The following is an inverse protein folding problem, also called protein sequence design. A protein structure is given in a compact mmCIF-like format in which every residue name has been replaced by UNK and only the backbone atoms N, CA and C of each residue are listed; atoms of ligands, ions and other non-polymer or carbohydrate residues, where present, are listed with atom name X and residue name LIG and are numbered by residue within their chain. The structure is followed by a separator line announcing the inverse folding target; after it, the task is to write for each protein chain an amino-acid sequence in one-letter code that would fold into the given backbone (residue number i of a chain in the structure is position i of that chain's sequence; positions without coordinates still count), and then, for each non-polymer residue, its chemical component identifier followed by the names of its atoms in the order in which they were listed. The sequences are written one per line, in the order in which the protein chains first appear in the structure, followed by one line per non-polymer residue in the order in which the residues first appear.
data_IF_403159334990
#
_entry.id   IF_403159334990
#
_cell.length_a   1.000
_cell.length_b   1.000
_cell.length_c   1.000
_cell.angle_alpha   90.00
_cell.angle_beta   90.00
_cell.angle_gamma   90.00
#
_symmetry.space_group_name_H-M   'P 1'
#
loop_
_entity.id
_entity.type
_entity.pdbx_description
1 polymer ?
#
# COMPACT_ATOMS: atom_id res chain seq x y z
N UNK A 1 -26.27 48.20 12.38
CA UNK A 1 -27.05 46.86 12.42
C UNK A 1 -28.36 46.87 13.29
N UNK A 2 -29.28 46.74 12.44
CA UNK A 2 -30.63 46.53 12.86
C UNK A 2 -30.68 45.80 14.04
N UNK A 3 -30.73 46.20 15.07
CA UNK A 3 -31.20 45.47 16.37
C UNK A 3 -32.28 44.63 16.47
N UNK A 4 -32.24 43.33 15.76
CA UNK A 4 -33.56 42.01 15.65
C UNK A 4 -33.65 42.05 16.97
N UNK A 5 -35.00 42.50 17.14
CA UNK A 5 -35.89 42.41 19.02
C UNK A 5 -35.74 40.72 18.43
N UNK A 6 -35.05 40.35 19.31
CA UNK A 6 -35.69 38.41 19.81
C UNK A 6 -36.35 38.45 20.73
N UNK A 7 -37.53 37.81 20.20
CA UNK A 7 -38.32 36.96 21.49
C UNK A 7 -37.61 35.93 21.10
N UNK A 8 -38.12 35.31 22.58
CA UNK A 8 -37.56 33.93 23.20
C UNK A 8 -38.48 33.05 22.54
N UNK A 9 -38.03 31.58 22.53
CA UNK A 9 -38.88 30.30 21.56
C UNK A 9 -40.27 30.18 22.63
N UNK A 10 -40.33 30.67 23.93
CA UNK A 10 -41.51 30.18 24.65
C UNK A 10 -42.05 31.20 24.54
N UNK A 11 -42.09 32.37 23.97
CA UNK A 11 -42.92 33.47 23.61
C UNK A 11 -43.79 33.15 21.90
N UNK A 12 -42.98 32.62 21.43
CA UNK A 12 -43.28 32.08 20.32
C UNK A 12 -44.26 31.11 19.94
N UNK A 13 -43.84 30.41 20.74
CA UNK A 13 -44.74 28.75 20.95
C UNK A 13 -45.98 29.33 21.90
N UNK A 14 -46.00 29.88 22.77
CA UNK A 14 -47.46 30.52 23.38
C UNK A 14 -48.27 31.28 22.41
N UNK A 15 -47.58 32.17 21.65
CA UNK A 15 -48.32 33.09 20.96
C UNK A 15 -48.68 31.91 19.37
N UNK A 16 -48.06 31.37 18.82
CA UNK A 16 -48.54 30.87 17.84
C UNK A 16 -49.90 29.49 18.40
N UNK A 17 -49.62 29.20 19.43
CA UNK A 17 -50.56 28.23 20.08
C UNK A 17 -51.81 29.04 20.54
N UNK A 18 -52.14 30.38 20.79
CA UNK A 18 -53.05 30.73 21.29
C UNK A 18 -53.69 31.19 20.39
N UNK A 19 -53.18 31.25 18.66
CA UNK A 19 -53.38 31.20 17.80
C UNK A 19 -54.47 30.51 17.24
N UNK A 20 -53.60 29.39 17.42
CA UNK A 20 -54.50 28.04 17.00
C UNK A 20 -55.77 27.79 18.04
N UNK A 21 -55.97 28.38 19.42
CA UNK A 21 -56.88 28.01 20.14
C UNK A 21 -58.04 29.12 19.49
N UNK A 22 -57.77 30.40 19.49
CA UNK A 22 -58.80 31.47 19.34
C UNK A 22 -59.04 31.30 17.93
N UNK A 23 -58.73 30.57 17.02
CA UNK A 23 -58.58 30.37 15.86
C UNK A 23 -60.81 30.58 15.74
N UNK A 24 -60.50 29.30 16.22
CA UNK A 24 -62.68 29.38 16.02
C UNK A 24 -63.45 30.77 16.42
N UNK A 25 -62.74 31.27 17.63
CA UNK A 25 -63.95 32.82 17.78
C UNK A 25 -64.02 33.96 16.84
N UNK A 26 -62.76 34.18 15.67
CA UNK A 26 -62.47 35.04 15.20
C UNK A 26 -62.59 34.28 13.56
N UNK A 27 -63.65 36.14 12.87
CA UNK A 27 -63.89 35.49 11.76
C UNK A 27 -63.25 34.93 10.49
N UNK A 28 -61.44 35.04 11.02
CA UNK A 28 -60.37 34.80 10.04
C UNK A 28 -59.37 34.45 11.13
N UNK A 29 -58.34 33.51 10.62
CA UNK A 29 -56.97 33.43 11.14
C UNK A 29 -56.10 34.28 11.02
N UNK A 30 -56.32 35.88 10.45
CA UNK A 30 -55.74 36.67 10.00
C UNK A 30 -56.40 38.25 11.34
N UNK A 31 -57.57 38.27 11.27
CA UNK A 31 -58.16 38.59 12.67
C UNK A 31 -57.84 38.40 13.92
N UNK A 32 -57.34 36.61 14.31
CA UNK A 32 -56.68 36.29 15.10
C UNK A 32 -55.36 36.26 15.32
N UNK A 33 -55.11 36.62 14.14
CA UNK A 33 -53.25 37.32 14.09
C UNK A 33 -53.25 38.89 14.66
N UNK A 34 -54.06 39.67 13.98
CA UNK A 34 -54.04 40.53 14.60
C UNK A 34 -54.19 41.20 16.23
N UNK A 35 -55.44 40.05 16.79
CA UNK A 35 -55.48 40.86 18.52
C UNK A 35 -54.83 40.43 19.03
N UNK A 36 -54.13 38.97 18.96
CA UNK A 36 -53.44 38.40 19.70
C UNK A 36 -52.17 38.65 19.61
N UNK A 37 -51.11 39.13 17.98
CA UNK A 37 -50.26 40.07 17.87
C UNK A 37 -50.14 41.29 19.36
N UNK A 38 -50.91 42.28 18.96
CA UNK A 38 -51.22 43.79 19.91
C UNK A 38 -50.80 43.29 21.25
N UNK A 39 -51.58 41.91 21.74
CA UNK A 39 -51.12 41.47 22.84
C UNK A 39 -50.39 40.82 23.29
N UNK A 40 -49.78 40.29 22.76
CA UNK A 40 -47.65 39.75 22.65
C UNK A 40 -46.89 41.32 22.55
N UNK A 41 -47.14 42.25 21.86
CA UNK A 41 -46.07 43.17 21.41
C UNK A 41 -45.44 42.85 19.93
N UNK A 42 -45.95 42.40 19.53
CA UNK A 42 -45.38 41.94 18.29
C UNK A 42 -46.16 42.38 16.90
N UNK A 43 -45.16 42.42 15.89
CA UNK A 43 -46.65 42.86 14.54
C UNK A 43 -47.04 41.72 14.04
N UNK A 44 -47.87 41.93 13.23
CA UNK A 44 -49.21 40.55 12.85
C UNK A 44 -48.41 39.82 12.07
N UNK A 45 -47.57 40.54 10.88
CA UNK A 45 -46.57 39.59 10.18
C UNK A 45 -45.42 39.05 10.81
N UNK A 46 -44.62 39.23 11.89
CA UNK A 46 -44.57 38.31 12.66
C UNK A 46 -44.82 36.88 12.93
N UNK A 47 -46.06 37.31 13.92
CA UNK A 47 -46.53 36.12 14.25
C UNK A 47 -47.37 35.43 13.14
N UNK A 48 -47.65 36.09 11.77
CA UNK A 48 -48.00 35.24 10.82
C UNK A 48 -46.54 34.25 10.26
N UNK A 49 -45.66 34.57 10.16
CA UNK A 49 -44.59 34.11 10.14
C UNK A 49 -44.43 32.83 10.32
N UNK A 50 -44.58 32.69 12.39
CA UNK A 50 -44.19 31.77 13.40
C UNK A 50 -45.53 31.02 12.73
N UNK A 51 -46.68 30.97 12.74
CA UNK A 51 -47.65 30.73 12.73
C UNK A 51 -47.91 29.42 11.25
N UNK A 52 -47.51 30.39 10.14
CA UNK A 52 -47.56 29.40 8.66
C UNK A 52 -46.28 28.54 9.08
N UNK A 53 -45.44 28.87 9.62
CA UNK A 53 -43.89 27.78 9.97
C UNK A 53 -44.68 26.86 10.79
N UNK A 54 -45.33 26.92 11.90
CA UNK A 54 -45.92 25.97 12.77
C UNK A 54 -46.65 24.86 11.96
N UNK A 55 -47.59 25.55 10.81
CA UNK A 55 -48.29 24.65 9.91
C UNK A 55 -48.13 24.35 8.81
N UNK A 56 -46.37 24.51 8.34
CA UNK A 56 -45.78 23.83 7.73
C UNK A 56 -45.13 22.20 8.76
N UNK A 57 -44.88 22.85 9.70
CA UNK A 57 -44.31 21.49 10.68
C UNK A 57 -45.12 20.49 11.48
N UNK A 58 -46.81 20.74 11.33
CA UNK A 58 -47.86 20.05 11.52
C UNK A 58 -48.60 19.36 10.07
N UNK A 59 -47.64 19.37 8.99
CA UNK A 59 -48.15 19.09 7.77
C UNK A 59 -49.18 19.48 7.10
N UNK A 60 -49.83 20.86 7.58
CA UNK A 60 -51.11 21.36 7.04
C UNK A 60 -50.59 22.44 6.31
N UNK A 61 -49.73 22.64 6.28
CA UNK A 61 -48.77 23.86 4.78
C UNK A 61 -48.07 22.73 3.82
N UNK A 62 -47.94 22.67 2.91
CA UNK A 62 -47.08 21.94 1.49
C UNK A 62 -46.03 23.32 1.68
N UNK A 63 -44.16 22.50 2.73
CA UNK A 63 -43.25 22.69 2.62
C UNK A 63 -42.30 21.66 3.39
N UNK A 64 -40.88 22.24 3.68
CA UNK A 64 -39.71 21.52 3.95
C UNK A 64 -39.97 21.59 5.66
N UNK A 65 -40.58 20.49 6.45
CA UNK A 65 -40.31 21.22 7.58
C UNK A 65 -39.12 21.63 8.81
N UNK A 66 -39.32 21.87 9.69
CA UNK A 66 -37.82 22.48 10.53
C UNK A 66 -37.09 21.35 10.71
N UNK A 67 -37.67 20.23 11.14
CA UNK A 67 -36.81 18.77 11.18
C UNK A 67 -36.27 18.34 10.16
N UNK A 68 -37.31 18.38 8.84
CA UNK A 68 -36.43 18.19 7.91
C UNK A 68 -35.15 19.11 7.40
N UNK A 69 -35.27 20.04 7.60
CA UNK A 69 -34.29 21.18 7.47
C UNK A 69 -32.98 21.06 8.07
N UNK A 70 -33.15 20.68 9.52
CA UNK A 70 -32.05 20.27 10.90
C UNK A 70 -31.06 19.24 10.22
N UNK A 71 -32.10 17.85 9.44
CA UNK A 71 -31.67 16.46 9.03
C UNK A 71 -30.41 17.04 7.90
N UNK A 72 -31.18 17.74 7.04
CA UNK A 72 -30.42 18.29 5.92
C UNK A 72 -29.18 19.30 6.56
N UNK A 73 -29.31 19.87 7.25
CA UNK A 73 -27.80 20.43 7.98
C UNK A 73 -27.18 19.33 8.08
N UNK A 74 -27.49 18.42 9.29
CA UNK A 74 -26.60 17.66 9.69
C UNK A 74 -26.30 16.97 8.69
N UNK A 75 -27.23 16.15 7.84
CA UNK A 75 -26.30 15.16 6.64
C UNK A 75 -25.08 16.03 5.73
N UNK A 76 -25.27 17.23 5.74
CA UNK A 76 -24.27 18.19 4.95
C UNK A 76 -23.10 18.03 5.51
N UNK A 77 -22.89 18.92 6.97
CA UNK A 77 -22.16 18.66 7.82
C UNK A 77 -21.32 17.56 7.49
N UNK A 78 -21.91 16.08 8.15
CA UNK A 78 -21.43 14.81 8.10
C UNK A 78 -20.91 14.60 6.72
N UNK A 79 -21.51 14.87 5.81
CA UNK A 79 -20.66 14.82 4.56
C UNK A 79 -19.31 15.55 3.90
N UNK A 80 -19.25 16.72 4.89
CA UNK A 80 -18.58 17.10 4.55
C UNK A 80 -16.95 16.94 5.81
N UNK A 81 -17.34 16.01 6.73
CA UNK A 81 -16.44 16.10 7.80
C UNK A 81 -15.80 14.42 7.41
N UNK A 82 -16.83 13.58 6.34
CA UNK A 82 -16.40 12.26 5.68
C UNK A 82 -15.49 12.93 4.61
N UNK A 83 -15.91 14.18 3.60
CA UNK A 83 -14.82 14.46 2.62
C UNK A 83 -13.99 14.76 2.83
N UNK A 84 -13.45 15.92 4.39
CA UNK A 84 -12.04 15.82 4.61
C UNK A 84 -11.45 14.77 5.26
N UNK A 85 -12.49 14.00 5.74
CA UNK A 85 -11.12 12.41 6.31
C UNK A 85 -10.72 11.84 5.19
N UNK A 86 -11.32 12.15 4.04
CA UNK A 86 -10.54 11.26 2.84
C UNK A 86 -9.79 12.04 2.48
N UNK A 87 -9.95 13.59 2.32
CA UNK A 87 -8.65 14.17 1.74
C UNK A 87 -7.78 14.42 2.75
N UNK A 88 -7.88 14.08 4.14
CA UNK A 88 -6.74 13.95 5.61
C UNK A 88 -5.89 13.00 4.88
N UNK A 89 -6.47 11.64 4.45
CA UNK A 89 -5.93 10.54 4.15
C UNK A 89 -4.89 10.44 2.62
N UNK A 90 -4.17 11.76 3.00
CA UNK A 90 -3.17 11.96 1.47
C UNK A 90 -2.06 11.08 1.22
N UNK A 91 -3.20 10.27 0.39
CA UNK A 91 -2.27 9.72 -0.87
C UNK A 91 -3.35 9.45 -1.33
N UNK A 92 -3.33 9.91 -3.13
CA UNK A 92 -4.23 9.54 -3.67
C UNK A 92 -4.16 7.92 -4.26
N UNK A 93 -5.44 7.22 -4.16
CA UNK A 93 -5.12 5.66 -4.02
C UNK A 93 -3.59 5.16 -5.21
N UNK A 94 -3.10 4.33 -5.52
CA UNK A 94 -2.24 3.58 -6.46
C UNK A 94 -3.51 3.85 -7.73
N UNK A 95 -2.83 4.18 -9.08
CA UNK A 95 -3.62 4.03 -9.93
C UNK A 95 -4.13 2.28 -10.27
N UNK A 96 -3.82 1.49 -10.20
CA UNK A 96 -4.01 0.14 -9.99
C UNK A 96 -5.36 -0.14 -9.12
N UNK A 97 -5.42 0.46 -7.99
CA UNK A 97 -6.44 0.26 -7.01
C UNK A 97 -7.84 1.04 -7.93
N UNK A 98 -7.56 1.95 -8.19
CA UNK A 98 -8.58 2.74 -9.22
C UNK A 98 -9.29 1.96 -9.84
N UNK A 99 -8.07 1.29 -11.35
CA UNK A 99 -8.66 1.10 -11.90
C UNK A 99 -9.35 -0.36 -11.95
N UNK A 100 -9.09 -0.96 -10.61
CA UNK A 100 -9.41 -2.43 -9.94
C UNK A 100 -11.06 -2.03 -9.51
N UNK A 101 -11.45 -1.12 -9.19
CA UNK A 101 -12.08 -0.52 -8.49
C UNK A 101 -13.67 -0.42 -9.43
N UNK A 102 -13.08 0.77 -10.58
CA UNK A 102 -13.75 0.39 -11.60
C UNK A 102 -13.92 -0.54 -12.48
N UNK A 103 -13.13 -2.04 -13.10
CA UNK A 103 -13.38 -3.10 -13.29
C UNK A 103 -14.44 -3.69 -12.39
N UNK A 104 -14.81 -3.54 -10.91
CA UNK A 104 -15.52 -4.48 -10.24
C UNK A 104 -17.04 -4.04 -10.70
N UNK A 105 -16.85 -2.56 -10.61
CA UNK A 105 -18.13 -2.15 -10.48
C UNK A 105 -18.88 -1.69 -12.14
N UNK A 106 -17.77 -1.55 -13.11
CA UNK A 106 -17.99 -1.10 -14.52
C UNK A 106 -19.45 -1.72 -14.92
N UNK A 107 -19.54 -3.09 -14.71
CA UNK A 107 -21.21 -3.82 -15.33
C UNK A 107 -22.55 -3.33 -14.86
N UNK A 108 -21.99 -3.14 -13.63
CA UNK A 108 -23.73 -2.36 -13.04
C UNK A 108 -23.52 -0.59 -13.35
N UNK A 109 -22.65 -0.01 -13.07
CA UNK A 109 -22.87 1.42 -13.19
C UNK A 109 -22.41 1.75 -14.90
N UNK A 110 -21.25 1.46 -15.19
CA UNK A 110 -20.51 1.86 -16.56
C UNK A 110 -19.63 3.03 -16.21
N UNK A 111 -18.22 2.78 -16.82
CA UNK A 111 -17.31 3.08 -16.25
C UNK A 111 -17.10 4.56 -16.58
N UNK A 112 -18.10 5.99 -17.05
CA UNK A 112 -17.79 7.17 -16.93
C UNK A 112 -18.35 7.50 -15.26
N UNK A 113 -19.66 6.70 -15.49
CA UNK A 113 -20.01 7.73 -13.84
C UNK A 113 -19.18 7.22 -13.03
N UNK A 114 -18.39 6.19 -12.79
CA UNK A 114 -17.48 5.68 -11.66
C UNK A 114 -16.56 6.65 -12.14
N UNK A 115 -16.19 6.21 -12.87
CA UNK A 115 -14.74 7.44 -12.96
C UNK A 115 -15.34 9.02 -12.68
N UNK A 116 -15.75 9.64 -13.13
CA UNK A 116 -16.62 10.64 -12.28
C UNK A 116 -16.57 11.32 -10.71
N UNK A 117 -16.95 9.89 -10.00
CA UNK A 117 -17.07 9.88 -8.81
C UNK A 117 -15.91 9.83 -7.95
N UNK A 118 -14.75 8.87 -8.71
CA UNK A 118 -13.25 8.52 -7.88
C UNK A 118 -12.32 9.44 -8.70
N UNK A 119 -12.71 10.80 -9.43
CA UNK A 119 -11.79 12.11 -10.06
C UNK A 119 -10.46 11.32 -11.04
N UNK A 120 -11.23 10.83 -11.68
CA UNK A 120 -10.46 9.94 -13.08
C UNK A 120 -10.54 10.79 -13.98
N UNK A 121 -9.95 10.30 -15.42
CA UNK A 121 -10.45 11.13 -16.50
C UNK A 121 -10.60 9.23 -17.02
N UNK A 122 -11.85 8.90 -17.74
CA UNK A 122 -12.38 7.73 -18.60
C UNK A 122 -10.80 7.41 -19.62
N UNK A 123 -10.30 8.47 -19.96
CA UNK A 123 -9.21 7.99 -20.81
C UNK A 123 -7.92 7.37 -20.19
N UNK A 124 -7.91 8.07 -18.53
CA UNK A 124 -6.45 7.31 -18.18
C UNK A 124 -6.86 5.78 -17.85
N UNK A 125 -8.30 5.46 -17.68
CA UNK A 125 -8.87 3.87 -17.49
C UNK A 125 -8.33 3.20 -18.75
N UNK A 126 -8.57 3.58 -20.02
CA UNK A 126 -8.74 2.96 -20.63
C UNK A 126 -7.29 2.57 -21.41
N UNK A 127 -6.23 3.91 -21.09
CA UNK A 127 -5.15 3.89 -21.64
C UNK A 127 -4.71 2.81 -20.71
N UNK A 128 -4.45 2.60 -18.80
CA UNK A 128 -4.11 1.52 -18.34
C UNK A 128 -4.24 0.97 -18.97
N UNK A 129 -5.90 0.01 -19.37
CA UNK A 129 -6.06 -1.05 -19.31
C UNK A 129 -5.56 -1.37 -20.73
N UNK A 130 -5.44 -0.19 -21.68
CA UNK A 130 -4.57 -0.88 -23.48
C UNK A 130 -3.21 -1.24 -23.35
N UNK A 131 -2.34 -0.47 -21.82
CA UNK A 131 -1.08 -0.71 -21.38
C UNK A 131 -0.69 -1.98 -20.62
N UNK A 132 -1.98 -2.78 -20.32
CA UNK A 132 -1.86 -3.54 -19.65
C UNK A 132 -1.96 -5.31 -20.83
N UNK A 133 -2.83 -4.73 -21.61
CA UNK A 133 -3.06 -5.50 -22.76
C UNK A 133 -1.90 -5.52 -23.87
N UNK A 134 -1.29 -4.49 -24.39
CA UNK A 134 0.05 -4.62 -25.30
C UNK A 134 1.06 -3.95 -24.48
N UNK A 135 2.30 -4.59 -24.21
CA UNK A 135 3.03 -4.32 -23.92
C UNK A 135 4.05 -3.85 -24.69
N UNK A 136 3.82 -3.21 -25.58
CA UNK A 136 4.60 -2.39 -26.50
C UNK A 136 4.15 -0.59 -26.37
N UNK A 137 3.00 -0.56 -25.19
CA UNK A 137 2.55 0.97 -25.35
C UNK A 137 3.09 1.03 -23.83
N UNK A 138 3.78 0.02 -23.16
CA UNK A 138 4.26 0.52 -21.96
C UNK A 138 5.43 1.33 -21.85
N UNK A 139 5.30 2.86 -21.23
CA UNK A 139 6.37 3.97 -20.66
C UNK A 139 7.64 2.97 -21.37
N UNK A 140 8.80 3.41 -21.98
CA UNK A 140 10.34 3.08 -22.24
C UNK A 140 10.91 2.52 -21.32
N UNK A 141 10.74 3.24 -19.94
CA UNK A 141 11.16 3.42 -18.76
C UNK A 141 10.76 1.84 -17.83
N UNK A 142 9.97 1.77 -18.06
CA UNK A 142 9.13 0.34 -17.90
C UNK A 142 9.50 -1.01 -18.62
N UNK A 143 9.83 -0.64 -20.12
CA UNK A 143 10.01 -1.68 -21.10
C UNK A 143 11.86 -2.00 -20.57
N UNK A 144 12.64 -0.83 -20.15
CA UNK A 144 13.98 -0.74 -19.91
C UNK A 144 14.37 -1.84 -17.89
N UNK A 145 13.00 -1.14 -17.66
CA UNK A 145 13.32 -1.99 -16.05
C UNK A 145 13.33 -3.29 -15.97
N UNK A 146 12.05 -3.85 -16.74
CA UNK A 146 11.58 -4.84 -17.07
C UNK A 146 12.83 -5.89 -18.05
N UNK A 147 13.85 -5.16 -18.90
CA UNK A 147 14.81 -6.05 -19.34
C UNK A 147 16.04 -5.78 -18.59
N UNK A 148 16.43 -5.01 -18.16
CA UNK A 148 18.03 -5.36 -16.58
C UNK A 148 16.87 -6.21 -15.81
N UNK A 149 15.42 -6.83 -15.27
CA UNK A 149 15.58 -7.82 -14.47
C UNK A 149 15.66 -8.96 -15.28
N UNK A 150 15.27 -8.97 -16.46
CA UNK A 150 15.90 -10.65 -17.26
C UNK A 150 17.35 -10.53 -17.18
N UNK A 151 18.52 -9.15 -17.51
CA UNK A 151 19.44 -8.73 -17.73
C UNK A 151 20.43 -9.90 -16.26
N UNK A 152 19.61 -8.96 -14.92
CA UNK A 152 20.15 -9.55 -13.19
C UNK A 152 19.56 -11.19 -13.22
N UNK A 153 18.69 -11.47 -13.80
CA UNK A 153 18.06 -12.60 -13.55
C UNK A 153 19.19 -13.81 -14.52
N UNK A 154 19.72 -13.63 -15.68
CA UNK A 154 20.46 -14.67 -16.30
C UNK A 154 21.67 -14.19 -15.73
N UNK A 155 22.35 -13.27 -15.52
CA UNK A 155 23.45 -12.81 -14.64
C UNK A 155 23.94 -14.26 -13.80
N UNK A 156 22.74 -13.64 -12.55
CA UNK A 156 22.84 -14.35 -11.65
C UNK A 156 22.67 -15.89 -11.77
N UNK A 157 22.03 -16.10 -12.44
CA UNK A 157 21.48 -18.20 -12.32
C UNK A 157 22.83 -18.30 -12.97
N UNK A 158 23.57 -17.72 -14.50
CA UNK A 158 24.83 -18.31 -15.38
C UNK A 158 26.12 -18.38 -13.95
N UNK A 159 25.84 -17.37 -12.74
CA UNK A 159 26.79 -17.04 -12.16
C UNK A 159 26.01 -17.94 -10.79
N UNK A 160 25.70 -19.62 -11.42
CA UNK A 160 25.11 -20.62 -9.99
C UNK A 160 24.78 -19.96 -9.21
N UNK A 161 23.83 -18.59 -8.59
CA UNK A 161 23.17 -18.24 -7.88
C UNK A 161 24.33 -17.95 -6.80
N UNK A 162 25.25 -18.16 -7.33
CA UNK A 162 26.25 -17.04 -6.04
C UNK A 162 26.77 -15.89 -6.11
N UNK A 163 25.97 -14.92 -6.55
CA UNK A 163 26.75 -13.96 -6.97
C UNK A 163 25.31 -13.24 -5.96
N UNK A 164 25.70 -12.50 -5.32
CA UNK A 164 24.91 -11.46 -4.17
C UNK A 164 25.10 -10.30 -5.40
N UNK A 165 24.34 -9.15 -5.18
CA UNK A 165 23.91 -7.80 -5.54
C UNK A 165 25.08 -6.90 -6.75
N UNK A 166 26.13 -7.22 -5.66
CA UNK A 166 27.44 -6.63 -5.90
C UNK A 166 27.98 -6.64 -7.13
N UNK A 167 28.43 -8.62 -7.00
CA UNK A 167 29.13 -9.68 -7.87
C UNK A 167 27.91 -9.18 -9.39
N UNK A 168 27.00 -9.67 -9.15
CA UNK A 168 25.88 -9.34 -10.46
C UNK A 168 26.02 -7.81 -11.08
N UNK A 169 26.67 -6.94 -10.32
CA UNK A 169 26.07 -5.59 -10.81
C UNK A 169 27.92 -5.40 -11.45
N UNK A 170 28.48 -6.20 -10.96
CA UNK A 170 29.95 -6.22 -11.75
C UNK A 170 29.57 -7.14 -12.93
N UNK A 171 29.13 -8.17 -12.73
CA UNK A 171 29.38 -8.56 -13.91
C UNK A 171 28.42 -8.26 -15.22
N UNK A 172 27.09 -7.43 -14.91
CA UNK A 172 26.58 -6.61 -15.78
C UNK A 172 27.44 -5.78 -16.61
N UNK A 173 28.17 -5.26 -16.11
CA UNK A 173 29.46 -4.18 -16.56
C UNK A 173 30.07 -4.71 -17.34
N UNK A 174 30.55 -6.26 -16.95
CA UNK A 174 31.61 -7.16 -17.91
C UNK A 174 30.59 -7.28 -19.62
N UNK A 175 29.35 -7.41 -19.01
CA UNK A 175 28.80 -7.91 -20.28
C UNK A 175 28.18 -6.51 -21.01
N UNK A 176 28.86 -5.32 -20.88
CA UNK A 176 28.41 -4.13 -21.15
C UNK A 176 27.25 -3.74 -21.16
N UNK A 177 26.35 -4.25 -19.92
CA UNK A 177 25.09 -3.56 -19.40
C UNK A 177 25.12 -2.51 -18.88
N UNK A 178 25.21 -1.20 -18.96
CA UNK A 178 25.08 -0.13 -18.31
C UNK A 178 24.47 0.21 -17.33
N UNK A 179 24.67 0.23 -15.90
CA UNK A 179 23.14 -0.14 -15.17
C UNK A 179 24.16 0.74 -13.68
N UNK A 180 23.36 1.63 -13.23
CA UNK A 180 23.52 2.64 -12.30
C UNK A 180 23.78 1.82 -10.89
N UNK A 181 24.38 2.15 -9.81
CA UNK A 181 24.06 0.91 -8.45
C UNK A 181 22.76 2.44 -8.01
N UNK A 182 21.69 2.18 -8.05
CA UNK A 182 20.73 2.78 -7.26
C UNK A 182 19.57 2.18 -6.72
N UNK A 183 19.41 2.79 -6.08
CA UNK A 183 18.12 2.38 -4.73
C UNK A 183 16.90 0.95 -5.78
N UNK A 184 16.78 1.34 -7.10
CA UNK A 184 16.25 0.75 -8.10
C UNK A 184 16.83 -0.59 -8.09
N UNK A 185 17.76 -0.53 -8.13
CA UNK A 185 19.13 -1.75 -8.73
C UNK A 185 18.96 -2.60 -7.35
N UNK A 186 19.09 -1.84 -6.28
CA UNK A 186 18.88 -2.83 -5.20
C UNK A 186 17.88 -3.38 -4.95
N UNK A 187 16.79 -2.44 -4.88
CA UNK A 187 15.37 -2.78 -4.70
C UNK A 187 14.50 -3.91 -5.78
N UNK A 188 15.44 -3.89 -7.16
CA UNK A 188 14.78 -5.44 -7.92
C UNK A 188 15.94 -6.65 -7.65
N UNK A 189 16.71 -6.40 -7.55
CA UNK A 189 17.72 -7.64 -6.66
C UNK A 189 16.73 -7.76 -5.56
N UNK A 190 16.32 -7.64 -4.25
CA UNK A 190 15.28 -7.61 -3.45
C UNK A 190 14.21 -8.55 -4.07
N UNK A 191 13.31 -7.59 -4.81
CA UNK A 191 12.07 -8.43 -5.46
C UNK A 191 12.80 -9.61 -6.35
N UNK A 192 14.03 -9.94 -7.10
CA UNK A 192 14.19 -11.33 -7.04
C UNK A 192 14.65 -12.30 -6.30
N UNK A 193 14.71 -12.41 -5.33
CA UNK A 193 15.19 -12.54 -3.82
C UNK A 193 16.67 -13.05 -3.85
N UNK A 194 17.28 -12.49 -5.03
CA UNK A 194 18.99 -11.94 -4.71
C UNK A 194 19.18 -11.36 -3.53
N UNK A 195 19.51 -12.20 -2.41
CA UNK A 195 20.38 -11.64 -1.42
C UNK A 195 21.67 -11.09 -1.28
N UNK A 196 21.95 -10.15 -1.09
CA UNK A 196 23.70 -9.52 -0.96
C UNK A 196 24.28 -11.05 -0.01
N UNK A 197 24.80 -11.61 -0.52
CA UNK A 197 25.79 -13.11 0.33
C UNK A 197 27.11 -11.87 0.82
N UNK A 198 26.52 -11.00 1.61
CA UNK A 198 27.14 -10.25 2.50
C UNK A 198 26.62 -10.58 4.21
N UNK A 199 27.52 -11.17 5.11
CA UNK A 199 26.97 -10.72 6.20
C UNK A 199 26.63 -9.26 6.80
N UNK A 200 26.21 -9.29 8.16
CA UNK A 200 26.10 -7.73 8.53
C UNK A 200 27.42 -7.36 8.77
N UNK A 201 27.07 -6.18 7.90
CA UNK A 201 28.66 -5.17 7.73
C UNK A 201 29.62 -4.91 9.42
N UNK A 202 30.44 -5.72 8.98
CA UNK A 202 31.38 -5.65 10.62
C UNK A 202 31.17 -7.21 11.42
N UNK A 203 30.56 -7.83 11.32
CA UNK A 203 30.62 -9.39 11.45
C UNK A 203 31.41 -10.14 10.42
N UNK A 204 32.48 -10.59 11.03
CA UNK A 204 32.98 -12.03 10.28
C UNK A 204 32.68 -13.33 10.61
N UNK A 205 31.36 -13.59 11.51
CA UNK A 205 31.27 -15.05 11.92
C UNK A 205 30.58 -15.73 10.28
N UNK A 206 29.68 -15.22 9.86
CA UNK A 206 29.34 -14.96 8.53
C UNK A 206 30.38 -15.93 7.27
N UNK A 207 31.44 -15.52 7.46
CA UNK A 207 32.59 -15.96 6.59
C UNK A 207 33.67 -16.73 6.93
N UNK A 208 33.79 -16.81 8.22
CA UNK A 208 35.19 -17.68 9.18
C UNK A 208 35.67 -18.51 8.54
N UNK A 209 34.47 -19.97 8.51
CA UNK A 209 34.35 -21.20 8.05
C UNK A 209 35.21 -20.67 6.44
N UNK A 210 34.50 -19.81 5.79
CA UNK A 210 35.08 -20.18 4.26
C UNK A 210 36.28 -19.65 4.69
N UNK A 211 36.88 -18.94 5.18
CA UNK A 211 38.45 -17.92 5.46
C UNK A 211 39.15 -19.12 5.85
N UNK A 212 38.27 -19.88 7.53
CA UNK A 212 38.97 -20.91 7.56
C UNK A 212 39.75 -22.10 6.59
N UNK A 213 38.99 -22.40 5.64
CA UNK A 213 39.21 -23.71 4.17
C UNK A 213 40.06 -23.13 3.44
N UNK A 214 39.67 -22.11 3.31
CA UNK A 214 41.09 -21.28 2.37
C UNK A 214 42.25 -21.00 2.93
N UNK A 215 41.56 -20.99 4.12
CA UNK A 215 43.78 -20.58 4.65
C UNK A 215 44.22 -21.91 4.68
N UNK A 216 43.59 -22.93 5.13
CA UNK A 216 44.28 -24.09 5.32
C UNK A 216 44.60 -24.92 3.67
N UNK A 217 43.54 -24.58 2.61
CA UNK A 217 43.89 -24.81 1.41
C UNK A 217 45.22 -24.29 0.77
N UNK A 218 45.45 -22.82 0.91
CA UNK A 218 46.94 -22.27 0.70
C UNK A 218 47.81 -22.39 1.69
N UNK A 219 47.60 -23.00 2.81
CA UNK A 219 49.66 -23.25 3.62
C UNK A 219 49.65 -24.87 2.70
N UNK A 220 48.25 -25.60 3.01
CA UNK A 220 48.64 -26.95 2.55
C UNK A 220 49.00 -27.40 1.00
N UNK A 221 48.61 -26.28 0.48
CA UNK A 221 48.80 -26.90 -1.52
C UNK A 221 49.38 -25.70 -1.43
N UNK A 222 48.84 -24.33 -1.59
CA UNK A 222 49.14 -22.89 -2.82
C UNK A 222 51.03 -23.06 -2.15
N UNK A 223 51.15 -22.44 -0.25
CA UNK A 223 52.15 -22.56 0.02
C UNK A 223 53.44 -23.87 0.27
N UNK A 224 53.12 -24.62 0.51
CA UNK A 224 53.96 -26.10 0.76
C UNK A 224 54.33 -26.63 -0.81
N UNK A 225 53.28 -26.70 -2.06
CA UNK A 225 53.75 -27.05 -3.27
C UNK A 225 54.37 -26.10 -4.60
N UNK A 226 54.83 -24.64 -3.58
CA UNK A 226 54.99 -23.49 -4.59
C UNK A 226 56.35 -24.23 -5.16
N UNK A 227 57.38 -24.29 -6.36
CA UNK A 227 56.66 -23.37 -7.38
C UNK A 227 55.97 -23.66 -8.49
N UNK A 228 54.85 -22.56 -8.84
CA UNK A 228 53.85 -23.57 -9.42
C UNK A 228 54.21 -23.04 -11.42
N UNK A 229 54.47 -24.05 -12.18
CA UNK A 229 54.37 -23.95 -13.30
C UNK A 229 53.08 -23.26 -14.21
N UNK A 230 52.15 -23.31 -13.93
CA UNK A 230 50.85 -22.55 -14.71
C UNK A 230 49.30 -22.58 -13.43
N UNK A 231 48.38 -22.40 -14.26
CA UNK A 231 47.02 -22.40 -13.99
C UNK A 231 46.56 -24.31 -13.78
N UNK A 232 46.58 -24.49 -14.81
CA UNK A 232 46.57 -26.54 -14.59
C UNK A 232 46.98 -26.85 -14.18
N UNK A 233 48.42 -26.64 -13.35
CA UNK A 233 48.84 -27.30 -12.30
C UNK A 233 48.26 -26.93 -10.77
N UNK A 234 47.67 -26.10 -10.98
CA UNK A 234 46.69 -25.69 -9.48
C UNK A 234 45.49 -25.85 -9.64
N UNK A 235 44.84 -26.18 -10.94
CA UNK A 235 43.26 -26.64 -10.74
C UNK A 235 43.23 -28.46 -10.43
N UNK A 236 45.03 -29.21 -10.57
CA UNK A 236 45.08 -30.64 -10.62
C UNK A 236 44.87 -30.52 -9.42
N UNK A 237 45.68 -29.67 -8.52
CA UNK A 237 46.48 -30.20 -6.78
C UNK A 237 45.14 -29.21 -6.11
N UNK A 238 44.13 -28.54 -6.65
CA UNK A 238 42.81 -27.86 -6.13
C UNK A 238 42.10 -29.53 -6.39
N UNK A 239 41.99 -30.16 -7.19
CA UNK A 239 41.17 -31.61 -7.26
C UNK A 239 41.42 -32.61 -6.47
N UNK A 240 42.77 -32.60 -6.29
CA UNK A 240 43.53 -33.84 -5.53
C UNK A 240 43.46 -33.60 -4.07
N UNK A 241 43.26 -31.95 -3.67
CA UNK A 241 43.07 -31.22 -1.89
C UNK A 241 41.58 -31.61 -1.87
N UNK A 242 40.61 -31.45 -2.75
CA UNK A 242 39.44 -31.55 -2.51
C UNK A 242 38.87 -32.78 -2.07
N UNK A 243 39.21 -33.39 -2.68
CA UNK A 243 38.87 -35.21 -2.62
C UNK A 243 39.49 -35.74 -1.09
N UNK A 244 40.60 -35.19 -1.06
CA UNK A 244 41.65 -35.82 0.14
C UNK A 244 40.65 -34.83 1.35
N UNK A 245 40.50 -33.53 1.01
CA UNK A 245 39.99 -33.24 2.76
C UNK A 245 38.48 -33.38 2.63
N UNK A 246 37.76 -34.26 1.94
CA UNK A 246 36.19 -34.60 2.13
C UNK A 246 36.04 -35.82 2.42
N UNK A 247 36.42 -36.97 1.93
CA UNK A 247 37.18 -38.22 1.49
C UNK A 247 38.04 -38.95 2.55
N UNK A 248 38.89 -38.21 2.51
CA UNK A 248 39.87 -39.01 2.96
C UNK A 248 40.87 -38.17 4.62
N UNK A 249 40.40 -36.70 5.01
CA UNK A 249 40.85 -36.49 5.77
C UNK A 249 40.34 -36.92 7.29
N UNK A 250 40.56 -36.85 7.80
CA UNK A 250 40.11 -36.96 9.30
C UNK A 250 39.96 -35.96 10.27
N UNK A 251 38.78 -35.27 10.86
CA UNK A 251 38.95 -34.08 11.81
C UNK A 251 38.66 -34.69 12.95
N UNK A 252 39.29 -34.34 13.96
CA UNK A 252 39.13 -34.49 15.36
C UNK A 252 37.34 -33.82 15.67
N UNK A 253 37.19 -32.35 15.47
CA UNK A 253 36.45 -32.05 15.66
C UNK A 253 34.62 -32.96 15.53
N UNK A 254 34.86 -33.68 14.33
CA UNK A 254 33.95 -34.41 14.25
C UNK A 254 33.72 -35.56 14.75
N UNK A 255 34.90 -36.21 15.57
CA UNK A 255 35.12 -37.59 15.45
C UNK A 255 36.12 -38.31 15.34
N UNK A 256 36.84 -37.76 14.50
CA UNK A 256 38.08 -38.32 13.98
C UNK A 256 37.16 -38.85 12.47
N UNK A 257 36.32 -38.78 11.96
CA UNK A 257 36.29 -39.30 10.56
C UNK A 257 36.20 -38.44 9.36
N UNK A 258 36.29 -38.91 8.38
CA UNK A 258 36.30 -37.93 6.78
C UNK A 258 34.73 -37.15 6.85
N UNK A 259 34.72 -35.53 6.09
CA UNK A 259 33.80 -34.68 5.97
C UNK A 259 32.50 -35.37 5.52
N UNK A 260 32.41 -36.32 4.12
CA UNK A 260 31.74 -37.04 3.70
C UNK A 260 31.17 -38.11 4.53
N UNK A 261 31.66 -38.69 5.24
CA UNK A 261 30.86 -39.88 5.87
C UNK A 261 29.87 -39.22 6.87
N UNK A 262 30.98 -38.37 7.55
CA UNK A 262 29.51 -37.14 8.63
C UNK A 262 28.50 -36.85 8.22
N UNK A 263 28.45 -35.88 6.83
CA UNK A 263 27.67 -35.48 5.80
C UNK A 263 26.97 -36.58 5.80
N UNK A 264 27.22 -37.60 5.33
CA UNK A 264 26.65 -38.63 5.23
C UNK A 264 25.37 -39.21 6.52
N UNK A 265 26.02 -39.17 7.59
CA UNK A 265 25.15 -39.47 8.59
C UNK A 265 24.51 -38.99 9.66
N UNK A 266 24.84 -37.65 8.96
CA UNK A 266 23.66 -36.15 8.94
C UNK A 266 22.19 -36.08 8.74
N UNK A 267 22.66 -36.60 7.06
CA UNK A 267 21.71 -36.83 6.40
C UNK A 267 20.30 -37.95 6.19
N UNK A 268 21.25 -39.27 6.78
CA UNK A 268 20.36 -40.57 7.27
C UNK A 268 19.61 -39.84 8.91
N UNK A 269 20.83 -39.37 9.94
CA UNK A 269 19.95 -39.20 11.04
C UNK A 269 18.53 -38.21 10.49
N UNK A 270 18.79 -36.97 9.96
CA UNK A 270 17.72 -36.19 9.45
C UNK A 270 15.94 -36.77 8.59
N UNK A 271 16.54 -37.64 7.52
CA UNK A 271 15.74 -38.24 7.15
C UNK A 271 14.53 -39.27 8.24
N UNK A 272 15.72 -40.12 8.86
CA UNK A 272 15.32 -40.57 9.91
C UNK A 272 14.17 -40.38 10.64
N UNK A 273 14.03 -38.96 11.45
CA UNK A 273 13.54 -38.43 12.18
C UNK A 273 12.34 -37.36 11.42
N UNK A 274 12.42 -37.28 10.23
CA UNK A 274 11.05 -37.04 9.61
C UNK A 274 10.39 -38.21 8.59
N UNK A 275 10.75 -39.53 8.63
CA UNK A 275 9.94 -40.02 8.43
C UNK A 275 8.78 -40.98 9.60
N UNK A 276 9.72 -40.52 10.94
CA UNK A 276 8.88 -40.88 12.76
C UNK A 276 8.32 -39.70 12.71
N UNK A 277 8.14 -38.71 12.44
CA UNK A 277 6.94 -37.36 12.74
C UNK A 277 6.39 -37.32 11.50
#
# INVERSE_FOLDING_TARGET
MKNQISYSSEVRERAVRLVFEQQKEHESQWSAIKSIASKIGCTAETLRTWVRRAETDQGIRGGISSSDRERLKQLERENRELKQAILRKDARPPIEMMVAFVDEHKARYGVEPICEQIQIAPSIYYEHRTRERDSDRLPNRIKRDRKLELDIQWVWKDNFRVYGARKVWRQLLREGIEVARSIRYTERLRQANIASSVGRTGDSYDNAMAETINGLFKTEVIRHRSPWRGIEDVEFATLEWVDWFNNRRLLESIGNIPLAEFEMDYYQQQNGSAKAA
#
